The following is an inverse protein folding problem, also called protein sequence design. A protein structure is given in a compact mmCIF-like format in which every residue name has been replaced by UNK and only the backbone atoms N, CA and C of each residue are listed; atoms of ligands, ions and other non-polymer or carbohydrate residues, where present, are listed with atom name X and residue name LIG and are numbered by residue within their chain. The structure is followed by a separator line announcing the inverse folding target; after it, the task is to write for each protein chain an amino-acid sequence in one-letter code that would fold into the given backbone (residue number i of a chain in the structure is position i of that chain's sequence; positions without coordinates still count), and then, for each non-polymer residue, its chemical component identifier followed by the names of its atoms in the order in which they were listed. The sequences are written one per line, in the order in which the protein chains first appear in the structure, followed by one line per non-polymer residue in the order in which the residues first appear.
data_IF_415226602423
#
_entry.id   IF_415226602423
#
_cell.length_a   1.000
_cell.length_b   1.000
_cell.length_c   1.000
_cell.angle_alpha   90.00
_cell.angle_beta   90.00
_cell.angle_gamma   90.00
#
_symmetry.space_group_name_H-M   'P 1'
#
loop_
_entity.id
_entity.type
_entity.pdbx_description
1 polymer ?
#
# COMPACT_ATOMS: atom_id res chain seq x y z
N UNK A 1 21.32 -20.04 -5.52
CA UNK A 1 19.87 -18.96 -6.08
C UNK A 1 19.16 -19.81 -4.56
N UNK A 2 18.31 -18.71 -4.20
CA UNK A 2 17.58 -18.95 -3.76
C UNK A 2 16.16 -19.26 -3.55
N UNK A 3 15.92 -20.82 -3.17
CA UNK A 3 15.15 -21.13 -3.75
C UNK A 3 13.44 -20.17 -3.18
N UNK A 4 12.97 -20.08 -4.96
CA UNK A 4 12.00 -19.23 -4.80
C UNK A 4 10.59 -19.70 -4.16
N UNK A 5 10.42 -18.97 -2.90
CA UNK A 5 9.41 -19.67 -2.34
C UNK A 5 8.12 -19.42 -3.41
N UNK A 6 7.41 -20.48 -3.55
CA UNK A 6 6.34 -20.43 -5.01
C UNK A 6 4.97 -20.20 -4.29
N UNK A 7 4.41 -20.13 -3.25
CA UNK A 7 3.74 -19.15 -2.70
C UNK A 7 3.72 -18.45 -2.38
N UNK A 8 5.07 -17.15 -1.98
CA UNK A 8 5.26 -16.28 -1.95
C UNK A 8 4.58 -15.58 -3.25
N UNK A 9 5.30 -16.07 -4.58
CA UNK A 9 5.10 -16.17 -5.62
C UNK A 9 3.56 -15.53 -6.16
N UNK A 10 2.86 -16.93 -5.55
CA UNK A 10 1.44 -16.34 -5.82
C UNK A 10 0.58 -15.70 -5.17
N UNK A 11 1.44 -15.05 -4.26
CA UNK A 11 0.40 -14.62 -3.57
C UNK A 11 0.92 -13.04 -3.77
N UNK A 12 1.62 -12.64 -4.15
CA UNK A 12 2.14 -11.24 -4.94
C UNK A 12 1.53 -10.93 -5.66
N UNK A 13 1.28 -12.02 -6.87
CA UNK A 13 0.05 -12.60 -7.86
C UNK A 13 -1.40 -12.05 -7.75
N UNK A 14 -1.82 -12.67 -6.27
CA UNK A 14 -3.18 -12.29 -6.06
C UNK A 14 -3.11 -11.09 -5.39
N UNK A 15 -2.26 -10.78 -4.96
CA UNK A 15 -2.52 -9.09 -4.35
C UNK A 15 -2.17 -8.02 -5.11
N UNK A 16 -0.98 -8.32 -6.50
CA UNK A 16 -1.37 -7.58 -7.80
C UNK A 16 -2.86 -7.42 -8.56
N UNK A 17 -3.51 -8.22 -8.55
CA UNK A 17 -4.90 -8.17 -9.18
C UNK A 17 -5.82 -7.71 -8.45
N UNK A 18 -5.89 -8.04 -7.10
CA UNK A 18 -6.27 -6.74 -6.11
C UNK A 18 -5.85 -5.56 -5.98
N UNK A 19 -5.20 -5.30 -6.15
CA UNK A 19 -4.52 -3.56 -6.77
C UNK A 19 -5.30 -2.96 -7.50
N UNK A 20 -5.64 -3.68 -8.65
CA UNK A 20 -5.98 -3.60 -9.94
C UNK A 20 -7.78 -3.08 -9.30
N UNK A 21 -7.99 -4.42 -9.02
CA UNK A 21 -9.76 -4.48 -8.63
C UNK A 21 -10.10 -3.18 -7.64
N UNK A 22 -9.60 -2.79 -7.06
CA UNK A 22 -9.76 -1.73 -5.91
C UNK A 22 -9.82 -0.65 -6.65
N UNK A 23 -8.68 0.07 -7.88
CA UNK A 23 -8.88 0.92 -8.61
C UNK A 23 -10.21 0.51 -9.31
N UNK A 24 -10.58 -0.35 -10.13
CA UNK A 24 -11.32 -0.46 -11.06
C UNK A 24 -12.86 0.29 -10.46
N UNK A 25 -13.27 -0.51 -9.31
CA UNK A 25 -14.04 -0.36 -8.31
C UNK A 25 -14.20 1.11 -7.89
N UNK A 26 -13.15 1.81 -7.52
CA UNK A 26 -13.72 2.84 -6.58
C UNK A 26 -14.25 4.19 -7.73
N UNK A 27 -14.40 4.19 -8.62
CA UNK A 27 -15.33 5.05 -8.90
C UNK A 27 -16.41 4.84 -8.81
N UNK A 28 -16.70 3.07 -9.11
CA UNK A 28 -18.46 3.47 -8.90
C UNK A 28 -19.16 3.85 -7.26
N UNK A 29 -18.09 3.11 -6.65
CA UNK A 29 -18.08 3.90 -4.67
C UNK A 29 -18.35 5.20 -5.02
N UNK A 30 -17.53 6.17 -5.41
CA UNK A 30 -17.73 6.87 -5.27
C UNK A 30 -18.58 8.03 -5.96
N UNK A 31 -19.61 7.48 -6.91
CA UNK A 31 -20.13 7.92 -8.02
C UNK A 31 -21.86 6.87 -7.42
N UNK A 32 -22.29 6.54 -6.53
CA UNK A 32 -23.49 6.34 -6.10
C UNK A 32 -24.46 6.56 -6.79
N UNK A 33 -24.58 7.71 -7.38
CA UNK A 33 -25.85 8.13 -7.68
C UNK A 33 -26.60 7.88 -8.71
N UNK A 34 -25.34 7.45 -9.92
CA UNK A 34 -25.05 7.49 -11.26
C UNK A 34 -25.47 5.98 -11.86
N UNK A 35 -25.70 4.89 -10.84
CA UNK A 35 -25.49 3.33 -11.20
C UNK A 35 -26.45 2.75 -10.22
N UNK A 36 -26.80 1.70 -10.80
CA UNK A 36 -27.86 0.88 -10.12
C UNK A 36 -27.37 0.36 -8.98
N UNK A 37 -28.13 -0.04 -7.72
CA UNK A 37 -27.97 -0.56 -6.44
C UNK A 37 -27.24 -1.69 -6.38
N UNK A 38 -27.40 -2.53 -7.41
CA UNK A 38 -27.10 -3.86 -7.97
C UNK A 38 -25.70 -3.86 -7.79
N UNK A 39 -25.09 -3.04 -8.66
CA UNK A 39 -23.69 -2.73 -9.79
C UNK A 39 -22.77 -2.15 -8.41
N UNK A 40 -23.24 -1.22 -7.20
CA UNK A 40 -23.10 -0.53 -6.43
C UNK A 40 -22.42 -1.21 -4.89
N UNK A 41 -23.38 -2.07 -4.97
CA UNK A 41 -23.29 -3.42 -3.91
C UNK A 41 -22.05 -4.49 -4.24
N UNK A 42 -21.80 -5.17 -5.91
CA UNK A 42 -20.68 -5.61 -6.69
C UNK A 42 -19.82 -4.91 -6.04
N UNK A 43 -19.57 -3.67 -6.43
CA UNK A 43 -18.73 -2.89 -6.16
C UNK A 43 -18.06 -2.54 -4.85
N UNK A 44 -18.86 -2.91 -4.55
CA UNK A 44 -18.48 -2.44 -2.99
C UNK A 44 -17.59 -3.59 -2.17
N UNK A 45 -18.49 -4.74 -2.04
CA UNK A 45 -17.89 -6.20 -2.08
C UNK A 45 -16.74 -5.96 -2.44
N UNK A 46 -16.37 -6.29 -3.81
CA UNK A 46 -15.30 -6.48 -4.67
C UNK A 46 -13.87 -5.43 -3.87
N UNK A 47 -14.25 -3.88 -3.71
CA UNK A 47 -13.42 -2.97 -2.97
C UNK A 47 -12.97 -3.63 -1.66
N UNK A 48 -13.90 -3.89 -0.85
CA UNK A 48 -13.57 -4.12 0.43
C UNK A 48 -12.91 -5.22 0.48
N UNK A 49 -13.32 -6.31 -0.57
CA UNK A 49 -12.33 -7.21 -0.32
C UNK A 49 -10.89 -7.25 -0.47
N UNK A 50 -10.68 -6.47 -1.24
CA UNK A 50 -9.53 -6.06 -2.45
C UNK A 50 -8.62 -5.33 -1.27
N UNK A 51 -9.20 -4.40 -0.33
CA UNK A 51 -8.43 -3.33 0.74
C UNK A 51 -7.12 -4.08 1.27
N UNK A 52 -7.19 -5.63 1.37
CA UNK A 52 -6.01 -6.38 2.18
C UNK A 52 -5.12 -5.97 0.38
N UNK A 53 -4.92 -6.01 -0.36
CA UNK A 53 -3.74 -6.02 -1.13
C UNK A 53 -2.49 -5.72 -1.16
N UNK A 54 -2.56 -3.58 -0.71
CA UNK A 54 -1.29 -3.31 0.16
C UNK A 54 -1.00 -3.58 1.28
N UNK A 55 -1.39 -3.88 1.98
CA UNK A 55 -0.82 -4.68 3.71
C UNK A 55 -0.24 -5.65 2.97
N UNK A 56 -0.82 -6.50 2.45
CA UNK A 56 -0.09 -8.20 1.77
C UNK A 56 1.27 -7.74 1.48
N UNK A 57 1.30 -7.17 0.18
CA UNK A 57 2.73 -5.85 0.27
C UNK A 57 3.80 -6.06 1.10
N UNK A 58 3.37 -5.41 1.90
CA UNK A 58 4.10 -4.76 2.78
C UNK A 58 4.69 -5.99 4.21
N UNK A 59 3.49 -6.88 4.48
CA UNK A 59 3.60 -8.08 4.90
C UNK A 59 4.94 -9.14 4.36
N UNK A 60 4.49 -9.53 3.15
CA UNK A 60 5.89 -9.91 2.13
C UNK A 60 6.99 -9.46 2.06
N UNK A 61 6.98 -8.20 2.01
CA UNK A 61 8.23 -7.15 2.29
C UNK A 61 9.23 -7.72 3.24
N UNK A 62 8.37 -7.70 4.27
CA UNK A 62 8.82 -7.73 6.21
C UNK A 62 9.62 -8.95 6.13
N UNK A 63 8.25 -10.10 5.50
CA UNK A 63 9.04 -11.13 5.79
C UNK A 63 10.17 -11.90 5.16
N UNK A 64 10.35 -10.97 3.74
CA UNK A 64 11.77 -11.59 3.05
C UNK A 64 12.80 -10.74 3.60
N UNK A 65 12.19 -9.65 4.22
CA UNK A 65 13.87 -8.75 4.21
C UNK A 65 14.00 -8.12 5.79
N UNK A 66 13.14 -8.54 6.89
CA UNK A 66 13.30 -8.35 8.01
C UNK A 66 14.10 -9.89 9.27
N UNK A 67 15.33 -9.32 9.98
CA UNK A 67 16.02 -10.73 10.23
C UNK A 67 17.13 -10.70 9.48
N UNK A 68 17.86 -11.53 9.34
CA UNK A 68 19.57 -12.33 9.00
C UNK A 68 19.75 -11.51 7.81
N UNK A 69 18.47 -11.21 6.52
CA UNK A 69 18.59 -11.12 5.37
C UNK A 69 18.23 -9.86 4.95
N UNK A 70 19.07 -8.46 5.12
CA UNK A 70 19.18 -7.13 4.87
C UNK A 70 18.44 -6.61 3.28
N UNK A 71 17.86 -5.68 3.21
CA UNK A 71 17.91 -4.80 2.56
C UNK A 71 19.13 -4.35 1.62
N UNK A 72 19.37 -5.03 0.62
CA UNK A 72 20.87 -4.81 -0.65
C UNK A 72 20.86 -3.50 -1.34
N UNK A 73 21.78 -2.67 -1.73
CA UNK A 73 21.87 -1.39 -2.56
C UNK A 73 20.74 -1.71 -3.95
N UNK A 74 21.22 -2.97 -4.33
CA UNK A 74 20.20 -3.66 -5.72
C UNK A 74 18.87 -3.20 -5.24
N UNK A 75 18.59 -3.26 -4.51
CA UNK A 75 16.76 -3.36 -4.35
C UNK A 75 16.54 -1.60 -3.79
N UNK A 76 17.21 -1.14 -3.99
CA UNK A 76 16.73 0.27 -3.70
C UNK A 76 16.48 0.90 -5.31
N UNK A 77 18.52 0.76 -5.47
CA UNK A 77 17.82 0.92 -7.07
C UNK A 77 16.83 0.15 -8.14
N UNK A 78 16.74 -1.19 -8.42
CA UNK A 78 15.76 -1.11 -8.89
C UNK A 78 14.02 -0.33 -8.16
N UNK A 79 13.99 -0.30 -7.31
CA UNK A 79 12.84 0.74 -6.62
C UNK A 79 13.19 1.96 -7.52
N UNK A 80 14.48 2.76 -7.32
CA UNK A 80 14.58 3.79 -7.98
C UNK A 80 14.84 3.97 -9.23
N UNK A 81 14.98 3.03 -10.28
CA UNK A 81 14.82 2.99 -11.63
C UNK A 81 13.10 2.70 -11.78
N UNK A 82 12.04 1.54 -10.96
CA UNK A 82 10.37 2.03 -11.52
C UNK A 82 10.09 3.31 -11.36
N UNK A 83 10.15 3.62 -10.52
CA UNK A 83 10.30 5.31 -9.61
C UNK A 83 10.40 6.08 -10.83
N UNK A 84 11.82 6.54 -11.29
CA UNK A 84 11.62 7.31 -12.47
C UNK A 84 11.01 6.43 -13.76
N UNK A 85 11.14 5.33 -13.97
CA UNK A 85 10.61 5.65 -15.08
C UNK A 85 8.75 5.43 -15.13
N UNK A 86 8.29 4.92 -14.03
CA UNK A 86 6.90 5.39 -14.01
C UNK A 86 6.49 6.97 -13.86
N UNK A 87 7.15 7.54 -13.11
CA UNK A 87 7.36 9.03 -13.04
C UNK A 87 7.36 9.80 -14.13
N UNK A 88 8.22 9.22 -15.18
CA UNK A 88 8.43 9.82 -16.61
C UNK A 88 7.49 9.65 -17.44
N UNK A 89 6.86 8.34 -17.53
CA UNK A 89 5.31 8.21 -17.87
C UNK A 89 4.36 8.81 -17.95
N UNK A 90 4.56 9.03 -16.56
CA UNK A 90 3.48 9.72 -15.98
C UNK A 90 3.42 11.34 -16.34
N UNK A 91 4.49 12.26 -16.32
CA UNK A 91 5.14 12.93 -16.84
C UNK A 91 4.40 13.34 -18.46
N UNK A 92 5.13 11.81 -19.51
CA UNK A 92 4.56 12.43 -20.48
C UNK A 92 3.29 12.03 -20.92
N UNK A 93 2.02 11.40 -19.76
CA UNK A 93 0.83 11.43 -20.32
C UNK A 93 0.32 12.81 -19.62
N UNK A 94 0.75 13.01 -18.79
CA UNK A 94 0.15 14.67 -18.51
C UNK A 94 0.50 15.52 -19.45
N UNK A 95 1.41 15.71 -19.93
CA UNK A 95 2.01 16.74 -20.95
C UNK A 95 0.99 16.55 -22.17
N UNK A 96 0.58 15.27 -22.59
CA UNK A 96 0.25 15.03 -24.20
C UNK A 96 -1.35 14.91 -23.53
N UNK A 97 -1.50 14.61 -22.70
CA UNK A 97 -3.34 14.51 -22.49
C UNK A 97 -3.79 15.13 -21.89
N UNK A 98 -2.85 16.32 -21.06
CA UNK A 98 -3.91 17.32 -20.07
C UNK A 98 -3.16 18.50 -20.07
N UNK A 99 -4.21 19.86 -19.84
CA UNK A 99 -3.47 21.06 -19.71
C UNK A 99 -3.47 21.58 -18.35
N UNK A 100 -2.51 20.42 -17.26
CA UNK A 100 -1.88 20.93 -16.39
C UNK A 100 -0.79 20.96 -16.55
N UNK A 101 -0.46 22.20 -15.48
CA UNK A 101 1.09 22.84 -15.07
C UNK A 101 2.26 22.11 -14.83
N UNK A 102 3.35 21.39 -15.89
CA UNK A 102 3.85 20.75 -15.96
C UNK A 102 5.35 21.01 -14.84
N UNK A 103 5.01 22.70 -14.40
CA UNK A 103 6.46 23.57 -14.11
C UNK A 103 5.53 22.79 -12.04
N UNK A 104 4.60 23.04 -12.09
CA UNK A 104 3.94 22.75 -10.99
C UNK A 104 4.09 21.41 -10.16
N UNK A 105 3.72 20.26 -11.23
CA UNK A 105 3.96 18.88 -10.84
C UNK A 105 5.74 18.67 -10.82
N UNK A 106 6.67 19.29 -11.17
CA UNK A 106 7.96 18.69 -11.09
C UNK A 106 8.25 19.37 -9.50
N UNK A 107 7.90 21.09 -9.72
CA UNK A 107 8.26 21.57 -8.35
C UNK A 107 7.44 20.72 -6.78
N UNK A 108 5.97 20.14 -7.03
CA UNK A 108 5.90 19.18 -6.11
C UNK A 108 6.18 17.46 -5.94
N UNK A 109 6.99 17.28 -7.60
CA UNK A 109 7.43 16.18 -7.44
C UNK A 109 8.01 15.37 -6.01
N UNK A 110 8.73 15.89 -5.31
CA UNK A 110 9.02 15.61 -4.05
C UNK A 110 7.75 15.36 -2.69
N UNK A 111 6.77 16.01 -2.93
CA UNK A 111 6.02 16.25 -1.92
C UNK A 111 4.62 15.18 -2.28
N UNK A 112 4.59 15.07 -3.19
CA UNK A 112 3.29 13.97 -3.89
C UNK A 112 3.87 13.61 -5.51
N UNK A 113 3.59 12.16 -4.99
CA UNK A 113 3.58 11.08 -6.20
C UNK A 113 2.97 12.01 -7.46
N UNK A 114 3.62 11.71 -8.71
CA UNK A 114 3.13 11.94 -10.16
C UNK A 114 1.62 11.41 -10.32
N UNK A 115 1.71 10.47 -9.64
CA UNK A 115 0.42 9.52 -9.95
C UNK A 115 0.03 8.67 -8.20
N UNK A 116 -0.98 8.95 -8.11
CA UNK A 116 -1.37 8.28 -6.67
C UNK A 116 -0.55 6.74 -6.44
N UNK A 117 -0.91 5.98 -7.82
CA UNK A 117 -0.35 4.68 -7.51
C UNK A 117 1.05 4.28 -7.37
N UNK A 118 2.18 4.95 -7.44
CA UNK A 118 3.00 5.46 -7.09
C UNK A 118 3.47 5.39 -5.60
N UNK A 119 2.69 5.96 -4.94
CA UNK A 119 2.67 6.20 -3.51
C UNK A 119 3.25 4.66 -2.60
N UNK A 120 2.82 3.57 -3.60
CA UNK A 120 3.64 2.39 -2.48
C UNK A 120 5.02 2.32 -2.96
N UNK A 121 5.38 2.68 -3.50
CA UNK A 121 6.85 2.85 -3.87
C UNK A 121 7.66 3.48 -3.17
N UNK A 122 6.78 4.86 -2.14
CA UNK A 122 8.12 5.38 -1.46
C UNK A 122 7.74 4.91 -0.01
N UNK A 123 6.62 3.82 0.29
CA UNK A 123 6.10 3.08 1.53
C UNK A 123 7.47 2.33 1.78
N UNK A 124 7.40 1.50 0.42
CA UNK A 124 8.45 0.24 0.58
C UNK A 124 9.69 0.76 0.69
N UNK A 125 10.34 2.18 0.29
CA UNK A 125 11.52 2.11 0.53
C UNK A 125 11.67 2.20 2.18
N UNK A 126 10.55 3.03 2.86
CA UNK A 126 10.89 3.37 4.59
C UNK A 126 11.21 1.72 4.91
N UNK A 127 10.30 0.80 4.93
CA UNK A 127 10.24 -0.75 5.16
C UNK A 127 11.71 -1.07 4.95
N UNK A 128 12.17 -0.85 3.43
CA UNK A 128 13.48 -1.49 3.65
C UNK A 128 14.66 -0.74 4.27
N UNK A 129 14.55 0.39 4.67
CA UNK A 129 15.42 1.17 5.32
C UNK A 129 15.36 1.19 6.83
N UNK A 130 14.15 0.37 7.00
CA UNK A 130 13.88 0.16 8.52
C UNK A 130 14.05 -1.74 8.56
N UNK A 131 14.48 -1.99 8.07
CA UNK A 131 14.49 -3.44 7.82
C UNK A 131 16.07 -4.00 8.51
N UNK A 132 17.46 -3.04 8.32
CA UNK A 132 18.29 -3.71 9.46
C UNK A 132 17.96 -3.10 10.96
N UNK A 133 16.99 -2.16 11.69
CA UNK A 133 17.00 -1.70 12.57
C UNK A 133 15.74 -2.78 12.69
N UNK A 134 15.03 -3.64 12.50
CA UNK A 134 13.53 -4.30 12.95
C UNK A 134 14.26 -5.93 12.99
N UNK A 135 13.92 -6.22 13.96
CA UNK A 135 14.96 -7.95 14.54
C UNK A 135 12.61 -8.79 14.80
N UNK A 136 12.66 -9.52 13.98
CA UNK A 136 11.62 -10.28 14.02
C UNK A 136 11.52 -11.35 15.60
N UNK A 137 10.62 -10.91 16.71
CA UNK A 137 10.70 -11.70 17.59
C UNK A 137 9.87 -12.80 17.43
N UNK A 138 10.04 -13.92 17.62
CA UNK A 138 9.08 -14.97 17.84
C UNK A 138 8.08 -15.03 18.56
N UNK A 139 6.19 -14.93 18.55
CA UNK A 139 5.12 -14.56 19.08
C UNK A 139 4.34 -15.84 18.90
N UNK A 140 3.74 -16.19 20.11
CA UNK A 140 2.50 -17.04 19.84
C UNK A 140 1.49 -16.48 19.22
N UNK A 141 0.92 -17.44 18.34
CA UNK A 141 -0.37 -16.99 17.81
C UNK A 141 -1.29 -15.99 18.57
N UNK A 142 -1.78 -16.60 19.91
CA UNK A 142 -2.77 -16.18 20.77
C UNK A 142 -2.18 -15.05 21.12
N UNK A 143 -1.14 -14.42 21.43
CA UNK A 143 -0.59 -13.23 21.48
C UNK A 143 -0.58 -11.83 20.43
N UNK A 144 -0.18 -12.68 19.34
CA UNK A 144 -0.20 -11.94 18.07
C UNK A 144 -2.28 -11.82 17.37
N UNK A 145 -2.84 -12.83 17.76
CA UNK A 145 -4.51 -12.23 17.86
C UNK A 145 -4.99 -11.40 18.65
N UNK A 146 -4.35 -11.02 20.03
CA UNK A 146 -4.69 -10.20 20.82
C UNK A 146 -3.72 -8.84 20.92
N UNK A 147 -2.99 -8.79 19.94
CA UNK A 147 -2.39 -8.01 19.57
C UNK A 147 -2.82 -6.94 18.71
N UNK A 148 -3.49 -7.76 17.45
CA UNK A 148 -3.99 -7.46 16.18
C UNK A 148 -5.56 -6.61 16.92
N UNK A 149 -6.21 -7.61 17.73
CA UNK A 149 -7.64 -7.00 18.10
C UNK A 149 -7.19 -5.70 18.94
N UNK A 150 -6.25 -5.82 20.24
CA UNK A 150 -5.97 -4.23 20.72
C UNK A 150 -5.50 -3.25 20.09
N UNK A 151 -4.40 -3.59 18.74
CA UNK A 151 -4.32 -2.20 17.74
C UNK A 151 -5.81 -2.30 17.41
N UNK A 152 -6.04 -2.65 16.35
CA UNK A 152 -7.42 -2.83 15.78
C UNK A 152 -8.84 -1.84 16.64
N UNK A 153 -8.86 -2.18 17.52
CA UNK A 153 -9.42 -1.40 18.31
C UNK A 153 -8.95 0.50 18.65
N UNK A 154 -7.69 0.03 19.04
CA UNK A 154 -6.87 1.77 19.19
C UNK A 154 -6.50 2.46 17.95
N UNK A 155 -6.38 1.69 16.94
CA UNK A 155 -6.41 2.37 15.45
C UNK A 155 -7.81 2.72 14.34
N UNK A 156 -9.34 2.36 15.44
CA UNK A 156 -10.64 2.67 15.01
C UNK A 156 -10.51 4.25 15.45
N UNK A 157 -10.85 5.13 14.21
CA UNK A 157 -10.88 6.71 14.40
C UNK A 157 -12.12 6.52 14.67
N UNK A 158 -13.64 5.91 14.78
CA UNK A 158 -14.98 6.17 15.62
C UNK A 158 -14.91 5.56 16.65
N UNK A 159 -13.68 5.23 17.18
CA UNK A 159 -14.04 4.94 18.88
C UNK A 159 -14.55 6.08 19.43
N UNK A 160 -15.33 6.45 20.38
CA UNK A 160 -16.03 7.28 20.93
C UNK A 160 -15.14 7.96 21.90
N UNK A 161 -15.02 9.12 22.28
CA UNK A 161 -13.98 9.54 22.90
C UNK A 161 -13.76 9.35 24.02
N UNK A 162 -12.61 8.61 24.63
CA UNK A 162 -13.09 7.78 25.74
C UNK A 162 -12.18 9.18 26.78
N UNK A 163 -13.40 9.66 27.52
CA UNK A 163 -12.50 10.34 28.26
C UNK A 163 -11.98 10.03 30.07
N UNK A 164 -10.72 9.66 29.90
CA UNK A 164 -9.83 9.23 30.83
C UNK A 164 -10.02 10.65 31.91
N UNK A 165 -11.30 10.36 32.96
CA UNK A 165 -10.84 10.99 34.36
C UNK A 165 -10.62 12.93 34.22
N UNK A 166 -11.47 13.19 32.95
CA UNK A 166 -11.26 15.28 33.35
C UNK A 166 -10.24 15.71 33.36
N UNK A 167 -9.28 14.95 32.38
CA UNK A 167 -7.96 16.30 31.99
C UNK A 167 -8.37 16.26 29.98
N UNK A 168 -8.50 17.42 29.81
CA UNK A 168 -8.70 17.90 28.28
C UNK A 168 -7.60 17.38 27.75
#
# INVERSE_FOLDING_TARGET
MQEKIHWITHLRGIACMMVVMIHSTTWYITHPHTISLLEWDLANILNSASRVSVPLFFMISGYLFFGERSAQPRHFLRIALCILFYSALSLLYITLFTHINVELSLRNLLQKPVFYHLWFFFAIVVIYLLSPLVQVKQVSGRMLLALMLVLGILANPNMVPVKAAGVE
#
